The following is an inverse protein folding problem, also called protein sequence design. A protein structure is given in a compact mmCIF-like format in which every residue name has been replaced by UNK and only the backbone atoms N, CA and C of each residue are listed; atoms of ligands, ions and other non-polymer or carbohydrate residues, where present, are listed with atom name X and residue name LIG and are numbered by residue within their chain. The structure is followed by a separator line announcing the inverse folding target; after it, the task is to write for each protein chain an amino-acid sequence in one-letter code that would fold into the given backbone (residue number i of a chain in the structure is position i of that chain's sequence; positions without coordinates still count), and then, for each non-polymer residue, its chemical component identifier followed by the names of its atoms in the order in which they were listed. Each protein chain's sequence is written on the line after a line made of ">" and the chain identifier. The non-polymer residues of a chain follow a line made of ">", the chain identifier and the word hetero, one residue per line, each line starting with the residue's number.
data_IF_641433719367
#
_entry.id   IF_641433719367
#
_cell.length_a   1.000
_cell.length_b   1.000
_cell.length_c   1.000
_cell.angle_alpha   90.00
_cell.angle_beta   90.00
_cell.angle_gamma   90.00
#
_symmetry.space_group_name_H-M   'P 1'
#
loop_
_entity.id
_entity.type
_entity.pdbx_description
1 polymer ?
#
# COMPACT_ATOMS: atom_id res chain seq x y z
N UNK A 1 11.50 19.34 24.66
CA UNK A 1 10.20 18.94 24.01
C UNK A 1 10.76 18.95 22.93
N UNK A 2 10.96 17.51 22.32
CA UNK A 2 11.14 16.71 21.25
C UNK A 2 10.58 16.95 19.99
N UNK A 3 10.92 17.43 19.19
CA UNK A 3 10.44 17.86 17.86
C UNK A 3 8.88 17.74 17.10
N UNK A 4 7.66 17.48 17.59
CA UNK A 4 6.54 17.27 17.19
C UNK A 4 6.50 17.25 15.67
N UNK A 5 7.31 18.31 14.83
CA UNK A 5 7.60 18.29 13.43
C UNK A 5 8.00 16.91 12.75
N UNK A 6 9.02 16.44 13.57
CA UNK A 6 9.68 14.85 12.99
C UNK A 6 8.65 13.59 13.12
N UNK A 7 7.95 13.82 13.80
CA UNK A 7 6.94 12.31 13.75
C UNK A 7 5.89 12.17 12.92
N UNK A 8 5.67 13.21 11.75
CA UNK A 8 5.05 13.36 10.87
C UNK A 8 5.73 12.55 9.68
N UNK A 9 5.40 11.23 9.06
CA UNK A 9 6.13 10.74 7.98
C UNK A 9 5.29 11.37 6.55
N UNK A 10 3.78 11.90 6.40
CA UNK A 10 3.58 12.25 5.44
C UNK A 10 1.98 13.53 5.58
N UNK A 11 2.52 14.18 4.97
CA UNK A 11 2.19 15.32 4.86
C UNK A 11 0.84 15.71 3.87
N UNK A 12 0.22 16.37 3.57
CA UNK A 12 -1.09 16.78 3.01
C UNK A 12 -1.15 17.78 2.87
N UNK A 13 -1.10 19.36 2.00
CA UNK A 13 -1.08 20.82 2.01
C UNK A 13 -2.45 21.44 1.13
N UNK A 14 -3.29 21.26 1.21
CA UNK A 14 -4.29 22.11 0.23
C UNK A 14 -4.61 21.67 -0.61
N UNK A 15 -4.79 20.49 -0.51
CA UNK A 15 -5.01 19.42 -1.59
C UNK A 15 -6.22 19.51 -2.75
N UNK A 16 -6.68 19.50 -4.12
CA UNK A 16 -7.91 20.15 -4.98
C UNK A 16 -7.78 19.17 -5.79
N UNK A 17 -8.77 18.79 -6.45
CA UNK A 17 -9.18 17.53 -7.15
C UNK A 17 -10.43 18.03 -8.09
N UNK A 18 -11.01 17.67 -9.19
CA UNK A 18 -12.00 17.84 -9.68
C UNK A 18 -11.50 17.34 -10.95
N UNK A 19 -12.94 16.28 -11.35
CA UNK A 19 -13.46 16.02 -12.53
C UNK A 19 -14.42 16.73 -13.13
N UNK A 20 -13.66 17.20 -14.51
CA UNK A 20 -14.92 18.83 -15.27
C UNK A 20 -15.28 19.62 -14.66
N UNK A 21 -15.92 19.90 -14.22
CA UNK A 21 -17.15 20.84 -13.60
C UNK A 21 -17.32 20.42 -11.56
N UNK A 22 -16.90 18.71 -11.24
CA UNK A 22 -17.41 18.30 -10.28
C UNK A 22 -16.38 18.52 -9.21
N UNK A 23 -16.43 19.73 -8.59
CA UNK A 23 -14.62 19.68 -7.54
C UNK A 23 -15.03 18.80 -5.78
N UNK A 24 -14.75 17.50 -6.33
CA UNK A 24 -14.72 16.16 -5.36
C UNK A 24 -13.57 16.08 -3.82
N UNK A 25 -12.53 16.88 -4.62
CA UNK A 25 -11.41 17.57 -2.83
C UNK A 25 -11.16 18.67 -2.95
N UNK A 26 -11.63 19.37 -2.13
CA UNK A 26 -11.24 20.91 -1.77
C UNK A 26 -10.16 21.21 -0.47
N UNK A 27 -9.25 21.82 -0.95
CA UNK A 27 -8.56 22.11 -0.10
C UNK A 27 -8.04 21.06 0.82
N UNK A 28 -8.06 19.67 1.03
CA UNK A 28 -7.79 18.94 2.25
C UNK A 28 -6.57 18.90 2.71
N UNK A 29 -6.48 18.96 3.36
CA UNK A 29 -4.85 18.56 4.70
C UNK A 29 -4.95 17.18 5.31
N UNK A 30 -4.03 16.78 5.87
CA UNK A 30 -3.51 15.50 6.21
C UNK A 30 -2.86 15.59 7.04
N UNK A 31 -2.41 14.97 8.16
CA UNK A 31 -0.63 14.02 8.65
C UNK A 31 -1.04 13.11 9.45
N UNK A 32 -0.30 12.03 8.49
CA UNK A 32 0.16 10.66 9.31
C UNK A 32 0.99 10.88 10.12
N UNK A 33 0.91 10.40 11.58
CA UNK A 33 2.17 10.52 12.30
C UNK A 33 2.68 9.07 11.71
N UNK A 34 4.17 9.02 12.10
CA UNK A 34 4.94 7.65 12.06
C UNK A 34 4.65 6.45 12.69
N UNK A 35 4.69 4.94 12.09
CA UNK A 35 4.23 4.34 13.26
C UNK A 35 2.54 4.00 13.55
N UNK A 36 1.99 4.79 13.03
CA UNK A 36 0.44 4.67 13.53
C UNK A 36 -0.46 4.13 12.38
N UNK A 37 -1.53 3.92 12.95
CA UNK A 37 -2.79 3.61 11.88
C UNK A 37 -3.47 4.93 11.90
N UNK A 38 -3.94 5.61 10.36
CA UNK A 38 -4.98 6.62 10.80
C UNK A 38 -6.18 5.89 10.04
N UNK A 39 -7.23 5.85 10.54
CA UNK A 39 -8.76 5.66 9.58
C UNK A 39 -9.19 6.85 9.02
N UNK A 40 -9.62 6.89 7.95
CA UNK A 40 -9.90 8.33 7.61
C UNK A 40 -11.69 7.46 6.77
N UNK A 41 -12.10 7.89 7.54
CA UNK A 41 -13.76 7.86 7.61
C UNK A 41 -14.61 9.14 7.06
N UNK A 42 -15.67 8.90 6.37
CA UNK A 42 -16.50 9.54 5.83
C UNK A 42 -17.29 8.67 4.89
N UNK A 43 -18.58 9.45 4.11
CA UNK A 43 -19.57 8.87 3.40
C UNK A 43 -19.07 8.31 2.08
N UNK A 44 -19.80 7.54 1.53
CA UNK A 44 -19.29 7.05 0.32
C UNK A 44 -19.72 8.34 -0.44
N UNK A 45 -18.67 8.07 -1.81
CA UNK A 45 -18.36 9.49 -2.47
C UNK A 45 -18.25 10.67 -1.51
N UNK A 46 -17.30 10.35 -0.50
CA UNK A 46 -16.63 11.70 0.25
C UNK A 46 -15.44 12.13 -0.28
N UNK A 47 -14.89 11.80 -1.01
CA UNK A 47 -13.89 11.49 -2.05
C UNK A 47 -12.34 11.12 -1.56
N UNK A 48 -12.59 9.66 -0.31
CA UNK A 48 -11.62 9.22 0.16
C UNK A 48 -10.41 8.48 -0.50
N UNK A 49 -11.28 7.81 -1.75
CA UNK A 49 -10.70 6.86 -2.80
C UNK A 49 -10.05 8.01 -3.50
N UNK A 50 -10.61 8.99 -3.89
CA UNK A 50 -9.98 10.15 -5.10
C UNK A 50 -8.40 10.62 -4.52
N UNK A 51 -8.91 10.99 -2.98
CA UNK A 51 -7.06 11.40 -2.28
C UNK A 51 -5.83 10.42 -2.14
N UNK A 52 -6.76 9.21 -1.69
CA UNK A 52 -5.50 8.05 -1.96
C UNK A 52 -5.19 7.99 -3.33
N UNK A 53 -5.62 7.68 -4.00
CA UNK A 53 -5.69 7.75 -5.38
C UNK A 53 -4.73 9.01 -6.34
N UNK A 54 -4.90 10.17 -5.65
CA UNK A 54 -3.93 11.22 -5.85
C UNK A 54 -2.09 10.83 -5.04
N UNK A 55 -2.74 10.88 -3.80
CA UNK A 55 -1.60 10.45 -2.83
C UNK A 55 -0.59 9.37 -3.46
N UNK A 56 -1.32 8.25 -4.30
CA UNK A 56 -0.45 7.23 -4.87
C UNK A 56 0.22 7.38 -6.20
N UNK A 57 -0.69 9.11 -7.34
CA UNK A 57 0.00 9.44 -7.86
C UNK A 57 -0.51 8.87 -9.42
N UNK A 58 -1.94 7.53 -9.21
CA UNK A 58 -3.13 7.46 -9.98
C UNK A 58 -3.70 8.71 -10.63
N UNK A 59 -4.10 9.87 -9.97
CA UNK A 59 -4.64 10.78 -10.37
C UNK A 59 -3.58 12.25 -9.89
N UNK A 60 -3.75 12.83 -11.11
CA UNK A 60 -2.61 13.91 -10.53
C UNK A 60 -3.65 14.93 -10.02
N UNK A 61 -3.19 15.84 -8.59
CA UNK A 61 -3.96 16.92 -8.32
C UNK A 61 -4.17 18.34 -8.83
N UNK A 62 -5.26 18.54 -8.69
CA UNK A 62 -5.35 19.78 -9.38
C UNK A 62 -4.05 21.16 -8.72
N UNK A 63 -4.24 20.92 -7.43
CA UNK A 63 -3.70 21.79 -6.41
C UNK A 63 -3.29 21.66 -4.91
N UNK A 64 -2.22 21.99 -4.64
CA UNK A 64 -2.10 21.37 -3.11
C UNK A 64 -0.85 20.89 -2.90
N UNK A 65 -0.09 20.42 -2.16
CA UNK A 65 1.55 19.78 -1.60
C UNK A 65 0.98 18.61 -0.92
N UNK A 66 2.03 17.01 -1.29
CA UNK A 66 2.45 16.50 -0.38
C UNK A 66 3.82 16.50 -0.04
N UNK A 67 4.11 16.02 0.94
CA UNK A 67 5.31 15.62 1.78
C UNK A 67 5.58 14.90 2.42
N UNK A 68 7.00 14.20 1.93
CA UNK A 68 7.07 12.36 2.66
C UNK A 68 8.52 13.04 3.31
N UNK A 69 8.35 12.72 5.03
CA UNK A 69 9.48 12.90 6.12
C UNK A 69 9.85 14.24 5.80
N UNK A 70 8.72 15.65 5.34
CA UNK A 70 9.02 16.60 5.45
C UNK A 70 9.77 17.25 3.87
N UNK A 71 10.08 16.49 2.93
CA UNK A 71 10.24 16.74 1.69
C UNK A 71 9.22 16.79 0.73
N UNK A 72 8.99 17.78 -0.25
CA UNK A 72 8.26 17.53 -0.97
C UNK A 72 8.16 16.52 -1.89
N UNK A 73 6.81 16.04 -2.58
CA UNK A 73 6.55 15.07 -3.47
C UNK A 73 6.26 14.93 -4.45
N UNK A 74 5.90 14.92 -5.66
CA UNK A 74 5.10 14.73 -6.87
C UNK A 74 4.98 12.91 -7.54
N UNK A 75 4.14 12.69 -8.02
CA UNK A 75 4.55 11.68 -8.45
C UNK A 75 3.80 11.32 -9.94
N UNK A 76 4.53 11.09 -10.41
CA UNK A 76 4.28 11.11 -12.19
C UNK A 76 3.22 9.52 -12.07
N UNK A 77 3.55 8.89 -10.89
CA UNK A 77 2.56 7.54 -11.21
C UNK A 77 2.91 6.93 -10.06
N UNK A 78 2.07 5.55 -10.13
CA UNK A 78 1.85 4.95 -9.20
C UNK A 78 3.21 3.93 -9.04
N UNK A 79 4.21 3.70 -9.73
CA UNK A 79 5.50 3.14 -10.26
C UNK A 79 6.71 4.11 -9.14
N UNK A 80 6.29 5.34 -9.48
CA UNK A 80 6.92 6.43 -8.74
C UNK A 80 6.76 6.70 -7.45
N UNK A 81 5.30 6.49 -6.97
CA UNK A 81 4.75 6.16 -5.90
C UNK A 81 5.55 5.12 -4.52
N UNK A 82 5.46 3.70 -5.41
CA UNK A 82 6.39 2.73 -4.89
C UNK A 82 7.56 3.00 -4.46
N UNK A 83 8.07 3.74 -5.87
CA UNK A 83 9.92 3.61 -5.38
C UNK A 83 10.24 4.39 -4.23
N UNK A 84 9.35 5.65 -4.02
CA UNK A 84 9.14 6.16 -3.14
C UNK A 84 9.01 5.74 -1.46
N UNK A 85 8.49 5.20 -1.59
CA UNK A 85 7.83 4.38 -0.45
C UNK A 85 6.73 4.68 0.13
N UNK A 86 5.49 5.05 -0.76
CA UNK A 86 4.10 4.96 -0.83
C UNK A 86 3.72 3.86 -1.51
N UNK A 87 2.72 2.88 -0.68
CA UNK A 87 2.44 2.01 -1.58
C UNK A 87 0.54 2.13 -1.10
N UNK A 88 -0.22 1.41 -2.19
CA UNK A 88 -1.67 1.11 -1.79
C UNK A 88 -1.82 -0.29 -2.61
N UNK A 89 -2.75 -0.59 -1.52
CA UNK A 89 -3.92 -1.42 -2.02
C UNK A 89 -4.99 -1.48 -1.74
N UNK A 90 -5.28 -1.84 -3.19
CA UNK A 90 -6.19 -0.99 -3.89
C UNK A 90 -8.11 -2.23 -2.92
N UNK A 91 -9.08 -1.58 -3.20
CA UNK A 91 -9.97 -2.76 -2.90
C UNK A 91 -10.90 -3.56 -3.91
N UNK A 92 -10.39 -3.29 -5.22
CA UNK A 92 -10.41 -4.36 -6.26
C UNK A 92 -8.99 -5.34 -6.27
N UNK A 93 -8.74 -6.74 -6.29
CA UNK A 93 -7.67 -7.47 -6.51
C UNK A 93 -7.36 -7.73 -8.19
N UNK A 94 -6.51 -6.79 -8.32
CA UNK A 94 -5.23 -6.36 -10.00
C UNK A 94 -4.49 -7.56 -9.96
N UNK A 95 -4.81 -9.33 -9.78
CA UNK A 95 -3.59 -10.61 -9.73
C UNK A 95 -3.54 -11.16 -10.94
N UNK A 96 -2.41 -11.21 -11.10
CA UNK A 96 -2.09 -12.34 -11.95
C UNK A 96 -3.27 -14.20 -11.33
N UNK A 97 -4.11 -14.06 -11.91
CA UNK A 97 -4.67 -14.94 -11.59
C UNK A 97 -3.94 -16.86 -11.77
N UNK A 98 -3.33 -16.60 -13.17
CA UNK A 98 -2.56 -18.08 -13.91
C UNK A 98 -1.25 -17.99 -12.87
N UNK A 99 -0.76 -17.00 -12.20
CA UNK A 99 0.62 -17.14 -12.14
C UNK A 99 0.41 -17.39 -10.39
N UNK A 100 1.72 -17.89 -10.22
CA UNK A 100 1.76 -18.39 -8.84
C UNK A 100 2.02 -16.94 -7.92
N UNK A 101 1.90 -17.23 -6.58
CA UNK A 101 2.33 -16.09 -5.54
C UNK A 101 3.42 -15.59 -5.58
N UNK A 102 4.68 -16.31 -5.94
CA UNK A 102 6.03 -15.68 -6.52
C UNK A 102 5.90 -14.69 -7.60
N UNK A 103 5.44 -14.97 -8.38
CA UNK A 103 5.60 -14.15 -9.60
C UNK A 103 4.54 -12.67 -9.43
N UNK A 104 3.06 -13.07 -8.83
CA UNK A 104 2.53 -11.90 -8.17
C UNK A 104 3.36 -11.08 -7.02
N UNK A 105 3.99 -11.50 -6.36
CA UNK A 105 5.09 -10.53 -5.73
C UNK A 105 5.92 -9.76 -6.15
N UNK A 106 6.61 -10.32 -7.23
CA UNK A 106 7.81 -9.66 -7.73
C UNK A 106 7.06 -9.46 -9.12
N UNK A 107 5.99 -9.27 -9.32
CA UNK A 107 5.47 -9.06 -10.51
C UNK A 107 6.12 -7.17 -11.35
N UNK A 108 6.44 -7.44 -12.60
CA UNK A 108 7.44 -5.97 -12.66
C UNK A 108 8.68 -5.37 -12.04
N UNK A 109 9.17 -6.56 -11.18
CA UNK A 109 10.59 -6.45 -10.33
C UNK A 109 11.29 -7.57 -10.43
N UNK A 110 11.33 -8.57 -11.26
CA UNK A 110 11.34 -9.72 -11.35
C UNK A 110 13.42 -9.82 -10.54
N UNK A 111 13.79 -10.43 -9.43
CA UNK A 111 15.39 -10.34 -9.54
C UNK A 111 15.91 -10.74 -10.71
N UNK A 112 17.02 -10.54 -11.01
CA UNK A 112 18.04 -11.43 -12.20
C UNK A 112 19.48 -11.53 -11.55
N UNK A 113 19.90 -12.60 -12.36
CA UNK A 113 21.12 -12.84 -11.86
C UNK A 113 22.36 -11.59 -12.47
N UNK A 114 23.24 -11.88 -12.91
CA UNK A 114 24.55 -11.35 -13.67
C UNK A 114 24.13 -11.70 -14.80
N UNK A 115 23.69 -12.44 -15.19
CA UNK A 115 23.59 -12.69 -16.96
C UNK A 115 22.12 -12.38 -17.71
N UNK A 116 21.33 -11.66 -16.76
CA UNK A 116 19.73 -11.00 -16.61
C UNK A 116 19.16 -12.27 -16.79
N UNK A 117 19.24 -12.95 -16.17
CA UNK A 117 17.89 -14.07 -16.04
C UNK A 117 17.56 -14.13 -14.71
N UNK A 118 16.01 -14.04 -14.91
CA UNK A 118 15.43 -14.29 -13.68
C UNK A 118 15.89 -14.98 -12.47
N UNK A 119 16.15 -14.38 -11.36
CA UNK A 119 16.82 -15.87 -10.43
C UNK A 119 15.21 -16.16 -9.71
N UNK A 120 14.62 -17.15 -10.16
CA UNK A 120 13.87 -17.90 -8.83
C UNK A 120 13.88 -18.45 -7.71
N UNK A 121 15.17 -19.17 -7.76
CA UNK A 121 15.90 -19.32 -6.17
C UNK A 121 15.74 -17.98 -5.35
N UNK A 122 16.54 -16.69 -5.45
CA UNK A 122 16.36 -15.89 -4.77
C UNK A 122 14.60 -15.33 -4.78
N UNK A 123 14.02 -15.18 -5.27
CA UNK A 123 12.06 -14.68 -5.20
C UNK A 123 11.98 -15.47 -4.25
N UNK A 124 11.95 -16.92 -4.44
CA UNK A 124 10.94 -18.15 -3.58
C UNK A 124 11.96 -17.96 -2.18
N UNK A 125 12.84 -17.42 -1.83
CA UNK A 125 13.81 -17.26 -0.44
C UNK A 125 13.25 -15.75 -0.26
N UNK A 126 13.24 -15.18 -0.87
CA UNK A 126 12.35 -14.00 -0.54
C UNK A 126 11.71 -13.67 -0.08
N UNK A 127 10.30 -14.18 -1.33
CA UNK A 127 8.62 -14.29 -0.53
C UNK A 127 9.06 -15.30 0.54
N UNK A 128 9.24 -16.42 1.06
CA UNK A 128 9.49 -17.34 2.13
C UNK A 128 10.17 -16.24 3.42
N UNK A 129 10.54 -15.51 3.15
CA UNK A 129 11.16 -14.79 4.40
C UNK A 129 10.26 -13.61 4.76
N UNK A 130 9.65 -12.67 3.57
CA UNK A 130 8.68 -12.06 3.75
C UNK A 130 7.28 -12.66 4.27
N UNK A 131 6.72 -13.84 3.87
CA UNK A 131 5.30 -14.41 4.43
C UNK A 131 5.89 -14.85 5.91
N UNK A 132 6.82 -15.57 6.28
CA UNK A 132 7.15 -15.93 7.61
C UNK A 132 7.28 -14.67 8.50
N UNK A 133 7.82 -13.37 8.02
CA UNK A 133 7.82 -12.48 8.89
C UNK A 133 6.10 -11.85 9.23
N UNK A 134 5.32 -12.53 8.10
CA UNK A 134 4.27 -11.72 8.35
C UNK A 134 3.01 -12.61 9.35
N UNK A 135 3.61 -13.44 9.64
CA UNK A 135 3.37 -14.67 10.68
C UNK A 135 2.46 -16.04 9.31
N UNK A 136 2.74 -15.85 8.14
CA UNK A 136 1.44 -16.22 7.10
C UNK A 136 2.65 -17.67 6.63
N UNK A 137 1.53 -18.48 6.28
CA UNK A 137 1.98 -19.73 5.82
C UNK A 137 1.02 -20.03 4.36
N UNK A 138 2.59 -20.11 3.43
CA UNK A 138 1.20 -20.13 2.19
C UNK A 138 2.35 -20.18 1.06
N UNK A 139 1.59 -21.34 0.25
CA UNK A 139 2.43 -22.03 -0.74
C UNK A 139 2.75 -21.62 -1.92
N UNK A 140 3.95 -20.85 -1.77
CA UNK A 140 4.73 -20.03 -3.20
C UNK A 140 4.43 -20.70 -4.13
N UNK A 141 4.38 -21.67 -4.72
CA UNK A 141 4.26 -22.40 -6.42
C UNK A 141 2.55 -22.53 -6.34
N UNK A 142 1.57 -22.04 -5.72
CA UNK A 142 0.30 -22.47 -6.13
C UNK A 142 -0.11 -21.19 -7.11
N UNK A 143 -1.17 -21.51 -8.28
CA UNK A 143 -1.24 -20.34 -8.97
C UNK A 143 -2.76 -19.32 -7.89
N UNK A 144 -2.71 -18.02 -7.92
CA UNK A 144 -3.39 -17.40 -6.80
C UNK A 144 -4.83 -17.57 -7.05
N UNK A 145 -4.96 -18.43 -8.36
CA UNK A 145 -6.89 -18.63 -8.80
C UNK A 145 -7.42 -19.64 -7.49
N UNK A 146 -6.30 -20.37 -6.87
CA UNK A 146 -6.54 -21.44 -6.00
C UNK A 146 -6.53 -20.94 -4.63
N UNK A 147 -6.95 -19.65 -4.38
CA UNK A 147 -6.49 -19.03 -3.01
C UNK A 147 -7.98 -18.27 -2.98
N UNK A 148 -8.14 -17.93 -1.65
CA UNK A 148 -9.34 -17.43 -0.98
C UNK A 148 -9.72 -16.52 -1.65
N UNK A 149 -10.54 -15.09 -1.87
CA UNK A 149 -10.10 -13.19 -1.66
C UNK A 149 -9.70 -13.35 -0.50
N UNK A 150 -9.73 -13.55 0.76
CA UNK A 150 -8.80 -13.42 1.82
C UNK A 150 -7.11 -13.40 1.47
N UNK A 151 -7.12 -14.39 1.61
CA UNK A 151 -5.36 -15.12 1.32
C UNK A 151 -4.73 -14.14 -0.02
N UNK A 152 -6.02 -13.95 -1.40
CA UNK A 152 -5.00 -13.28 -2.07
C UNK A 152 -5.34 -11.52 -1.40
N UNK A 153 -5.97 -10.97 -0.82
CA UNK A 153 -5.93 -10.10 -0.11
C UNK A 153 -4.55 -9.31 0.68
N UNK A 154 -4.22 -10.91 1.55
CA UNK A 154 -2.88 -11.04 2.66
C UNK A 154 -1.74 -11.04 1.43
N UNK A 155 -1.61 -10.79 -0.06
CA UNK A 155 -1.10 -11.72 -0.48
C UNK A 155 -0.46 -9.97 -1.40
N UNK A 156 -2.08 -9.21 -1.62
CA UNK A 156 -1.46 -7.97 -1.74
C UNK A 156 -0.66 -6.87 -0.72
N UNK A 157 -1.46 -6.69 0.66
CA UNK A 157 -0.98 -6.33 1.61
C UNK A 157 1.01 -7.04 1.48
N UNK A 158 1.09 -8.13 1.53
CA UNK A 158 2.54 -8.77 1.32
C UNK A 158 3.65 -8.04 0.36
N UNK A 159 2.42 -8.03 -0.79
CA UNK A 159 3.38 -7.11 -1.99
C UNK A 159 4.03 -5.94 -1.58
N UNK A 160 2.47 -5.10 -1.13
CA UNK A 160 2.90 -3.60 -0.67
C UNK A 160 3.87 -3.56 0.34
N UNK A 161 4.22 -4.49 1.29
CA UNK A 161 4.89 -4.29 2.30
C UNK A 161 6.60 -4.55 1.74
N UNK A 162 6.44 -5.67 0.46
CA UNK A 162 8.04 -5.72 0.11
C UNK A 162 8.21 -4.43 -0.81
N UNK A 163 7.61 -3.58 -1.02
CA UNK A 163 8.52 -2.21 -1.31
C UNK A 163 8.96 -1.63 -0.47
N UNK A 164 9.58 -2.39 0.52
CA UNK A 164 10.31 -1.24 1.51
C UNK A 164 9.12 0.10 2.27
N UNK A 165 7.69 -0.02 2.21
CA UNK A 165 6.79 1.15 2.05
C UNK A 165 6.87 1.89 3.76
N UNK A 166 7.18 3.00 3.11
CA UNK A 166 7.14 3.76 5.09
C UNK A 166 5.72 3.81 5.39
N UNK A 167 4.58 4.25 3.90
CA UNK A 167 3.34 4.74 4.39
C UNK A 167 2.02 3.66 3.03
N UNK A 168 1.56 2.54 3.93
CA UNK A 168 0.73 1.78 3.12
C UNK A 168 -0.72 2.17 3.15
N UNK A 169 -1.56 2.56 1.96
CA UNK A 169 -2.54 3.08 1.73
C UNK A 169 -3.44 1.77 1.64
N UNK A 170 -4.44 1.72 2.49
CA UNK A 170 -5.46 0.61 2.03
C UNK A 170 -6.65 0.89 1.92
N UNK A 171 -7.23 0.68 0.56
CA UNK A 171 -8.94 1.31 0.30
C UNK A 171 -10.04 0.15 0.71
N UNK A 172 -10.56 0.08 1.51
CA UNK A 172 -11.48 -0.64 2.23
C UNK A 172 -11.63 -2.23 2.05
N UNK A 173 -10.18 -2.02 3.37
CA UNK A 173 -9.34 -3.93 3.07
C UNK A 173 -10.25 -4.51 3.60
N UNK A 174 -11.77 -4.38 3.90
CA UNK A 174 -12.26 -5.65 5.05
C UNK A 174 -13.45 -5.67 4.17
N UNK A 175 -13.79 -5.13 3.49
CA UNK A 175 -15.05 -5.25 2.50
C UNK A 175 -15.21 -6.43 1.89
N UNK A 176 -14.37 -7.67 1.98
CA UNK A 176 -14.87 -8.81 1.50
C UNK A 176 -14.26 -9.75 2.31
N UNK A 177 -14.03 -9.65 3.29
CA UNK A 177 -12.87 -10.11 4.60
C UNK A 177 -14.37 -10.78 5.64
N UNK A 178 -13.99 -12.13 6.45
CA UNK A 178 -14.80 -12.42 7.22
C UNK A 178 -14.24 -11.92 8.75
N UNK A 179 -14.68 -12.56 9.34
CA UNK A 179 -14.74 -11.33 11.11
C UNK A 179 -13.23 -12.17 11.36
N UNK A 180 -12.90 -13.43 11.21
CA UNK A 180 -11.45 -13.82 11.61
C UNK A 180 -10.24 -13.17 10.59
N UNK A 181 -11.10 -13.20 9.54
CA UNK A 181 -9.65 -12.99 8.07
C UNK A 181 -9.67 -10.88 8.81
N UNK A 182 -10.70 -10.44 9.45
CA UNK A 182 -10.37 -8.91 9.76
C UNK A 182 -9.90 -9.24 10.80
N UNK A 183 -9.69 -9.74 11.86
CA UNK A 183 -8.64 -9.95 12.93
C UNK A 183 -7.45 -10.76 12.90
N UNK A 184 -7.24 -11.17 11.57
CA UNK A 184 -5.34 -11.25 11.40
C UNK A 184 -5.20 -9.94 10.70
N UNK A 185 -6.06 -9.81 10.03
CA UNK A 185 -5.63 -8.07 9.06
C UNK A 185 -5.39 -7.24 10.16
N UNK A 186 -5.91 -7.10 11.02
CA UNK A 186 -5.55 -5.98 12.37
C UNK A 186 -4.62 -6.42 13.56
N UNK A 187 -4.19 -7.91 13.83
CA UNK A 187 -2.69 -8.34 13.82
C UNK A 187 -1.59 -8.02 13.28
N UNK A 188 -2.02 -8.43 11.68
CA UNK A 188 -0.58 -7.74 10.75
C UNK A 188 -0.10 -6.20 10.90
N UNK A 189 -1.79 -5.68 10.66
CA UNK A 189 -1.37 -4.24 11.18
C UNK A 189 -0.93 -3.56 12.42
N UNK A 190 -0.96 -4.37 13.31
CA UNK A 190 -0.39 -4.03 14.95
C UNK A 190 1.12 -4.02 14.56
N UNK A 191 1.74 -5.63 14.00
CA UNK A 191 3.04 -6.08 13.70
C UNK A 191 3.80 -5.15 13.13
N UNK A 192 3.30 -4.65 11.56
CA UNK A 192 3.76 -3.67 11.07
C UNK A 192 4.09 -2.30 11.71
N UNK A 193 2.97 -1.89 12.15
CA UNK A 193 3.01 -0.71 13.78
C UNK A 193 3.92 -0.82 14.21
N UNK A 194 4.50 -1.52 14.65
CA UNK A 194 5.61 -1.93 15.93
C UNK A 194 6.88 -1.76 15.25
N UNK A 195 6.87 -1.76 13.98
CA UNK A 195 7.87 -2.12 13.15
C UNK A 195 8.38 -0.54 12.17
N UNK A 196 7.36 0.32 12.81
CA UNK A 196 7.60 2.04 12.02
C UNK A 196 6.95 2.23 11.22
N UNK A 197 6.20 0.79 10.76
CA UNK A 197 5.75 1.26 9.40
C UNK A 197 4.06 2.24 9.59
N UNK A 198 4.08 3.07 9.16
CA UNK A 198 2.53 3.85 8.58
C UNK A 198 1.46 3.52 8.11
N UNK A 199 0.12 3.56 8.38
CA UNK A 199 -0.79 3.18 7.51
C UNK A 199 -1.89 4.38 7.66
N UNK A 200 -2.57 4.28 6.27
CA UNK A 200 -3.55 5.46 5.90
C UNK A 200 -4.90 4.30 5.86
N UNK A 201 -5.69 4.20 5.98
CA UNK A 201 -7.34 3.30 6.07
C UNK A 201 -8.78 3.75 5.76
#
# INVERSE_FOLDING_TARGET
>A
MADAKNDIVLSIRGMSKSFGRNRVLDHINLDVKRGTVMGLMGENGAGKSTMMKCLFGTYQKDEGKIFLNGKEISFSGPKDALENGIAMVHQELNQCLERNVTDNLFLGRYPTSSVGVVDEGNMKKKASELFRKLGMTVNLSQPMRNMSVSQRQMCEIAKAISYNSQVIVLDEPTSSLTVQEVDKLFEMMRMLRDQGISRCV
#
